data_IF_970264477392
#
_entry.id   IF_970264477392
#
_cell.length_a   1.000
_cell.length_b   1.000
_cell.length_c   1.000
_cell.angle_alpha   90.00
_cell.angle_beta   90.00
_cell.angle_gamma   90.00
#
_symmetry.space_group_name_H-M   'P 1'
#
loop_
_entity.id
_entity.type
_entity.pdbx_description
1 polymer ?
#
# COMPACT_ATOMS: atom_id res chain seq x y z
N UNK A 1 -41.20 58.26 -24.51
CA UNK A 1 -40.29 58.84 -23.09
C UNK A 1 -40.32 57.63 -22.34
N UNK A 2 -39.68 57.25 -21.91
CA UNK A 2 -38.52 57.60 -21.00
C UNK A 2 -39.24 58.07 -19.52
N UNK A 3 -39.21 56.96 -18.56
CA UNK A 3 -37.67 56.56 -17.54
C UNK A 3 -38.27 55.37 -16.84
N UNK A 4 -36.87 54.99 -16.43
CA UNK A 4 -36.52 53.96 -15.43
C UNK A 4 -37.96 53.17 -14.37
N UNK A 5 -37.52 52.15 -12.87
CA UNK A 5 -36.50 51.80 -12.33
C UNK A 5 -37.29 50.57 -11.53
N UNK A 6 -36.87 49.78 -10.97
CA UNK A 6 -35.29 49.00 -10.72
C UNK A 6 -35.55 47.61 -10.30
N UNK A 7 -34.81 46.59 -10.16
CA UNK A 7 -34.56 45.61 -9.58
C UNK A 7 -34.90 45.63 -7.63
N UNK A 8 -35.51 44.41 -6.95
CA UNK A 8 -34.89 43.68 -6.14
C UNK A 8 -34.42 42.50 -6.02
N UNK A 9 -33.75 41.18 -6.30
CA UNK A 9 -33.42 40.09 -5.55
C UNK A 9 -33.43 39.90 -4.52
N UNK A 10 -34.22 38.72 -3.87
CA UNK A 10 -33.41 37.52 -3.73
C UNK A 10 -33.05 37.42 -2.50
N UNK A 11 -33.41 36.58 -1.87
CA UNK A 11 -32.68 36.57 -0.45
C UNK A 11 -33.19 34.92 0.34
N UNK A 12 -32.24 33.92 -0.46
CA UNK A 12 -32.00 32.91 0.23
C UNK A 12 -31.43 32.59 1.00
N UNK A 13 -31.23 32.38 2.29
CA UNK A 13 -30.40 31.88 2.91
C UNK A 13 -29.93 30.77 3.12
N UNK A 14 -28.73 30.52 2.26
CA UNK A 14 -28.30 29.09 2.14
C UNK A 14 -27.26 29.12 3.72
N UNK A 15 -27.62 28.04 4.68
CA UNK A 15 -26.54 27.28 5.64
C UNK A 15 -25.64 27.09 5.24
N UNK A 16 -24.85 27.39 4.99
CA UNK A 16 -23.19 27.11 4.86
C UNK A 16 -22.72 26.00 6.57
N UNK A 17 -23.19 24.75 5.98
CA UNK A 17 -22.54 23.53 6.47
C UNK A 17 -20.87 23.71 6.30
N UNK A 18 -20.07 24.45 7.00
CA UNK A 18 -19.01 23.32 6.96
C UNK A 18 -18.43 22.26 8.14
N UNK A 19 -18.17 21.03 7.52
CA UNK A 19 -18.37 20.36 7.71
C UNK A 19 -16.67 20.07 8.10
N UNK A 20 -16.12 20.91 8.77
CA UNK A 20 -14.62 20.25 9.41
C UNK A 20 -14.63 19.14 9.76
N UNK A 21 -14.07 17.98 8.80
CA UNK A 21 -13.59 16.86 8.63
C UNK A 21 -12.63 16.62 9.93
N UNK A 22 -13.28 15.95 11.35
CA UNK A 22 -12.15 15.64 12.00
C UNK A 22 -10.70 15.08 11.40
N UNK A 23 -9.81 15.57 10.89
CA UNK A 23 -8.48 14.59 10.41
C UNK A 23 -7.87 14.03 12.25
N UNK A 24 -8.55 12.92 12.17
CA UNK A 24 -7.63 11.44 12.95
C UNK A 24 -5.91 11.49 12.49
N UNK A 25 -5.25 12.06 13.36
CA UNK A 25 -4.19 11.77 13.71
C UNK A 25 -4.12 10.18 13.88
N UNK A 26 -4.15 9.22 12.95
CA UNK A 26 -4.15 8.19 12.80
C UNK A 26 -2.66 7.59 13.99
N UNK A 27 -3.00 7.35 14.86
CA UNK A 27 -1.67 7.32 15.70
C UNK A 27 -1.00 5.47 15.20
N UNK A 28 0.22 5.37 15.10
CA UNK A 28 0.51 4.32 14.70
C UNK A 28 0.08 3.12 15.57
N UNK A 29 -0.35 1.77 14.98
CA UNK A 29 -0.75 1.06 16.18
C UNK A 29 0.18 -0.15 16.61
N UNK A 30 1.44 0.26 16.09
CA UNK A 30 2.75 -0.77 16.69
C UNK A 30 3.85 0.24 17.09
N UNK A 31 4.34 -0.58 18.27
CA UNK A 31 6.02 0.20 18.26
C UNK A 31 7.00 -0.82 18.10
N UNK A 32 8.53 -0.45 18.07
CA UNK A 32 9.17 -1.13 18.33
C UNK A 32 9.57 -1.33 20.07
N UNK A 33 9.69 -2.45 20.14
CA UNK A 33 9.43 -3.29 21.42
C UNK A 33 8.29 -3.70 21.94
N UNK A 34 6.98 -3.97 21.15
CA UNK A 34 6.01 -4.46 21.47
C UNK A 34 6.21 -5.83 21.74
N UNK A 35 6.16 -6.95 23.24
CA UNK A 35 6.13 -7.79 23.06
C UNK A 35 5.94 -8.98 22.29
N UNK A 36 6.74 -10.08 21.89
CA UNK A 36 6.32 -10.67 20.59
C UNK A 36 6.30 -10.47 19.17
N UNK A 37 6.36 -8.98 18.94
CA UNK A 37 6.88 -8.92 17.74
C UNK A 37 7.68 -9.07 17.19
N UNK A 38 8.19 -10.11 15.95
CA UNK A 38 8.83 -10.16 15.33
C UNK A 38 8.87 -8.92 13.86
N UNK A 39 10.21 -8.41 13.57
CA UNK A 39 9.79 -7.35 12.38
C UNK A 39 11.36 -7.43 12.20
N UNK A 40 11.53 -7.10 10.53
CA UNK A 40 12.64 -6.58 9.37
C UNK A 40 12.91 -4.67 10.12
N UNK A 41 13.71 -4.43 10.78
CA UNK A 41 13.73 -3.10 11.06
C UNK A 41 14.87 -2.24 9.60
N UNK A 42 14.28 -1.08 9.61
CA UNK A 42 14.97 -0.17 8.39
C UNK A 42 14.12 -0.72 7.44
N UNK A 43 12.99 -1.06 7.20
CA UNK A 43 11.63 -1.18 6.08
C UNK A 43 11.39 0.34 5.63
N UNK A 44 11.66 0.60 4.88
CA UNK A 44 11.31 1.77 4.49
C UNK A 44 9.71 2.20 3.95
N UNK A 45 8.48 3.10 4.62
CA UNK A 45 7.25 3.16 3.63
C UNK A 45 7.47 4.22 2.41
N UNK A 46 7.06 3.84 1.80
CA UNK A 46 7.07 4.90 0.35
C UNK A 46 5.33 5.22 0.26
N UNK A 47 4.83 6.45 0.26
CA UNK A 47 3.56 6.58 0.15
C UNK A 47 3.45 6.51 -1.65
N UNK A 48 1.98 5.83 -1.50
CA UNK A 48 1.74 6.02 -3.20
C UNK A 48 0.89 7.52 -3.40
N UNK A 49 1.45 7.83 -4.22
CA UNK A 49 0.83 9.01 -5.12
C UNK A 49 -0.19 9.22 -5.33
N UNK A 50 -1.08 8.25 -6.41
CA UNK A 50 -2.25 8.24 -7.16
C UNK A 50 -2.84 6.99 -6.54
N UNK A 51 -4.19 6.67 -7.43
CA UNK A 51 -5.47 5.68 -6.98
C UNK A 51 -5.04 4.47 -6.40
N UNK A 52 -3.65 3.85 -7.75
CA UNK A 52 -3.45 2.41 -7.54
C UNK A 52 -2.35 2.18 -8.03
N UNK A 53 -1.09 3.02 -7.52
CA UNK A 53 -0.16 2.76 -7.49
C UNK A 53 0.74 2.17 -6.56
N UNK A 54 -0.17 1.52 -5.72
CA UNK A 54 0.18 0.58 -5.14
C UNK A 54 1.49 -0.21 -4.94
N UNK A 55 1.90 -0.54 -6.21
CA UNK A 55 2.85 -1.87 -6.61
C UNK A 55 4.15 -0.94 -6.59
N UNK A 56 4.49 -0.10 -7.44
CA UNK A 56 5.74 0.77 -7.42
C UNK A 56 5.68 1.50 -6.26
N UNK A 57 4.26 1.63 -5.31
CA UNK A 57 5.14 1.99 -3.87
C UNK A 57 5.76 1.09 -3.16
N UNK A 58 5.15 -0.58 -3.06
CA UNK A 58 5.22 -2.00 -2.59
C UNK A 58 6.95 -2.20 -2.93
N UNK A 59 7.19 -2.08 -4.46
CA UNK A 59 8.96 -1.93 -5.06
C UNK A 59 9.34 -1.24 -4.28
N UNK A 60 9.58 0.32 -4.44
CA UNK A 60 10.19 1.35 -3.98
C UNK A 60 10.50 0.97 -2.67
N UNK A 61 9.87 0.65 -1.46
CA UNK A 61 9.83 -0.35 -0.45
C UNK A 61 10.80 -0.78 -0.25
N UNK A 62 10.91 -2.45 -0.85
CA UNK A 62 11.72 -3.41 -0.97
C UNK A 62 13.34 -2.88 -1.89
N UNK A 63 12.87 -1.96 -2.84
CA UNK A 63 14.56 -1.38 -3.20
C UNK A 63 15.21 -0.52 -2.59
N UNK A 64 14.95 0.30 -1.70
CA UNK A 64 15.42 1.01 -0.56
C UNK A 64 15.82 0.44 0.46
N UNK A 65 15.13 -0.67 0.83
CA UNK A 65 15.74 -1.89 1.83
C UNK A 65 16.88 -2.46 1.56
N UNK A 66 16.81 -2.55 0.10
CA UNK A 66 17.85 -3.03 -0.70
C UNK A 66 19.37 -2.11 -0.99
N UNK A 67 19.03 -0.68 -0.57
CA UNK A 67 20.03 0.51 -0.13
C UNK A 67 19.90 1.07 -2.09
N UNK A 68 18.56 0.75 -2.57
CA UNK A 68 18.14 1.37 -4.13
C UNK A 68 17.59 2.50 -4.17
N UNK A 69 17.63 3.49 -3.29
CA UNK A 69 16.51 4.94 -3.40
C UNK A 69 16.30 5.11 -4.99
N UNK A 70 15.32 4.64 -5.44
CA UNK A 70 15.29 5.11 -6.65
C UNK A 70 13.89 5.53 -6.76
N UNK A 71 13.45 7.21 -7.40
CA UNK A 71 12.66 7.72 -7.56
C UNK A 71 11.06 7.30 -8.07
N UNK A 72 10.00 7.31 -6.94
CA UNK A 72 8.87 6.58 -7.32
C UNK A 72 8.14 6.85 -8.70
N UNK A 73 8.14 7.86 -9.08
CA UNK A 73 8.11 7.93 -11.00
C UNK A 73 9.13 7.47 -11.61
N UNK A 74 10.11 6.77 -11.46
CA UNK A 74 10.71 6.03 -12.09
C UNK A 74 10.52 4.79 -11.96
N UNK A 75 10.27 4.27 -11.09
CA UNK A 75 9.43 3.25 -10.87
C UNK A 75 8.03 2.93 -11.53
N UNK A 76 7.39 3.68 -11.40
CA UNK A 76 5.86 3.82 -12.04
C UNK A 76 5.50 3.72 -13.23
N UNK A 77 6.48 4.44 -14.17
CA UNK A 77 7.05 4.77 -15.44
C UNK A 77 7.49 3.67 -16.31
N UNK A 78 7.73 2.05 -15.19
CA UNK A 78 8.07 1.31 -15.75
C UNK A 78 7.20 -0.05 -15.27
N UNK A 79 6.83 0.17 -14.44
CA UNK A 79 6.18 -1.04 -13.70
C UNK A 79 4.38 -1.24 -13.58
N UNK A 80 3.89 0.56 -13.92
CA UNK A 80 2.22 0.47 -14.06
C UNK A 80 1.89 0.09 -15.30
N UNK A 81 1.10 -0.38 -15.58
CA UNK A 81 0.08 -0.53 -16.45
C UNK A 81 -1.43 0.20 -16.81
N UNK A 82 -1.14 1.29 -17.52
CA UNK A 82 -2.44 2.53 -17.53
C UNK A 82 -3.98 1.31 -17.93
N UNK A 83 -4.02 0.18 -19.26
CA UNK A 83 -4.49 -0.90 -19.40
C UNK A 83 -4.90 -1.63 -18.30
N UNK A 84 -4.27 -1.65 -17.50
CA UNK A 84 -4.87 -2.73 -16.25
C UNK A 84 -4.58 -1.66 -15.03
N UNK A 85 -4.89 -0.68 -15.13
CA UNK A 85 -5.13 0.40 -14.16
C UNK A 85 -4.19 0.43 -12.64
N UNK A 86 -3.07 -0.21 -13.04
CA UNK A 86 -2.18 -0.97 -11.44
C UNK A 86 -0.91 -2.37 -12.51
N UNK A 87 -0.17 -2.83 -11.54
CA UNK A 87 1.41 -3.38 -11.89
C UNK A 87 1.29 -4.58 -11.99
N UNK A 88 1.66 -5.41 -12.33
CA UNK A 88 2.06 -6.66 -12.30
C UNK A 88 3.40 -7.08 -11.41
N UNK A 89 3.10 -8.17 -11.13
CA UNK A 89 4.34 -8.66 -9.84
C UNK A 89 5.57 -9.31 -10.80
N UNK A 90 5.20 -9.37 -12.09
CA UNK A 90 6.52 -9.87 -13.36
C UNK A 90 7.36 -8.60 -13.78
N UNK A 91 6.29 -7.19 -13.81
CA UNK A 91 7.08 -6.05 -14.13
C UNK A 91 7.74 -5.29 -13.00
N UNK A 92 7.42 -5.81 -11.88
CA UNK A 92 7.78 -5.21 -10.93
C UNK A 92 9.08 -6.32 -10.33
N UNK A 93 9.23 -7.18 -10.40
CA UNK A 93 10.43 -8.62 -10.88
C UNK A 93 11.08 -7.79 -11.91
N UNK A 94 11.10 -8.15 -13.00
CA UNK A 94 11.54 -7.45 -13.97
C UNK A 94 12.48 -6.02 -13.41
N UNK A 95 11.80 -5.32 -13.35
CA UNK A 95 13.24 -3.52 -12.82
C UNK A 95 13.62 -4.03 -11.89
N UNK A 96 13.21 -5.08 -10.68
CA UNK A 96 14.66 -4.78 -9.89
C UNK A 96 15.77 -5.92 -10.12
N UNK A 97 15.31 -6.83 -11.43
CA UNK A 97 16.08 -7.06 -11.67
C UNK A 97 17.17 -6.65 -12.51
N UNK A 98 16.77 -5.40 -13.56
CA UNK A 98 17.35 -4.64 -14.35
C UNK A 98 17.73 -3.76 -13.45
N UNK A 99 17.97 -3.71 -12.21
CA UNK A 99 18.41 -2.87 -10.80
C UNK A 99 19.65 -3.67 -10.34
N UNK A 100 20.11 -5.02 -11.01
CA UNK A 100 21.16 -6.05 -10.46
C UNK A 100 21.19 -6.48 -9.30
N UNK A 101 19.75 -7.13 -8.47
CA UNK A 101 19.19 -7.45 -7.84
C UNK A 101 18.51 -8.97 -7.81
N UNK A 102 19.05 -9.65 -7.55
CA UNK A 102 18.26 -10.82 -7.50
C UNK A 102 16.66 -11.10 -7.09
N UNK A 103 15.67 -11.86 -7.11
CA UNK A 103 14.68 -11.39 -7.26
C UNK A 103 13.52 -12.57 -6.62
N UNK A 104 13.00 -13.39 -6.17
CA UNK A 104 12.22 -14.39 -6.05
C UNK A 104 10.35 -14.15 -5.52
N UNK A 105 9.60 -14.76 -6.53
CA UNK A 105 8.49 -14.68 -6.99
C UNK A 105 7.80 -16.21 -6.63
N UNK A 106 6.37 -16.31 -6.59
CA UNK A 106 5.67 -17.77 -6.85
C UNK A 106 4.78 -17.70 -5.40
N UNK A 107 3.76 -18.59 -5.52
CA UNK A 107 2.91 -18.37 -4.26
C UNK A 107 2.83 -19.27 -3.18
N UNK A 108 2.70 -18.72 -2.06
CA UNK A 108 3.44 -18.38 -0.89
C UNK A 108 2.10 -19.10 0.23
N UNK A 109 2.90 -19.25 1.59
CA UNK A 109 1.44 -19.66 2.50
C UNK A 109 1.91 -18.47 3.84
N UNK A 110 1.34 -18.42 5.25
CA UNK A 110 1.04 -17.52 6.14
C UNK A 110 3.07 -18.05 6.81
N UNK A 111 3.70 -19.21 6.70
CA UNK A 111 4.59 -19.71 7.36
C UNK A 111 5.91 -19.14 6.37
N UNK A 112 5.61 -19.41 5.10
CA UNK A 112 6.39 -18.38 4.22
C UNK A 112 6.91 -16.94 4.28
N UNK A 113 5.88 -16.39 5.18
CA UNK A 113 6.13 -15.23 5.80
C UNK A 113 6.46 -14.58 6.74
N UNK A 114 6.41 -15.73 7.51
CA UNK A 114 6.96 -15.70 8.98
C UNK A 114 8.38 -15.73 8.80
N UNK A 115 8.82 -16.50 7.65
CA UNK A 115 10.65 -17.43 7.37
C UNK A 115 11.15 -16.39 6.81
N UNK A 116 10.26 -15.04 5.83
CA UNK A 116 10.94 -14.50 5.23
C UNK A 116 10.78 -13.34 6.57
N UNK A 117 10.12 -12.79 6.91
CA UNK A 117 10.56 -11.68 8.27
C UNK A 117 11.55 -12.18 9.28
N UNK A 118 12.19 -13.40 9.54
CA UNK A 118 13.08 -13.93 10.51
C UNK A 118 14.45 -13.91 9.56
N UNK A 119 14.01 -13.65 8.46
CA UNK A 119 15.79 -14.14 7.44
C UNK A 119 15.75 -12.53 7.21
N UNK A 120 15.10 -11.45 7.90
CA UNK A 120 15.52 -9.89 7.97
C UNK A 120 15.28 -9.64 6.46
N UNK A 121 14.03 -10.06 5.72
CA UNK A 121 13.26 -9.72 4.12
C UNK A 121 11.82 -9.43 3.96
N UNK A 122 11.79 -7.88 3.86
CA UNK A 122 10.58 -7.82 3.66
C UNK A 122 9.91 -8.37 2.42
N UNK A 123 8.78 -8.36 2.38
CA UNK A 123 7.91 -9.19 1.11
C UNK A 123 6.67 -8.17 0.64
N UNK A 124 6.69 -7.98 -0.60
CA UNK A 124 5.34 -7.44 -1.28
C UNK A 124 4.79 -8.84 -1.81
N UNK A 125 2.91 -8.66 -1.42
CA UNK A 125 2.05 -9.63 -1.63
C UNK A 125 0.73 -8.77 -2.09
N UNK A 126 0.51 -9.23 -3.40
CA UNK A 126 -0.87 -9.31 -4.19
C UNK A 126 -2.08 -9.34 -3.01
N UNK A 127 -2.99 -8.60 -2.45
CA UNK A 127 -3.59 -9.31 -2.09
C UNK A 127 -5.51 -8.30 -2.26
N UNK A 128 -6.53 -8.89 -1.85
CA UNK A 128 -7.63 -8.14 -2.61
C UNK A 128 -8.21 -7.39 -1.37
N UNK A 129 -8.54 -5.94 -1.62
CA UNK A 129 -9.16 -5.17 -0.29
C UNK A 129 -10.09 -4.30 -0.86
N UNK A 130 -11.33 -3.88 0.09
CA UNK A 130 -12.18 -3.38 0.05
C UNK A 130 -13.82 -4.61 0.32
N UNK A 131 -14.80 -4.38 0.09
CA UNK A 131 -15.87 -5.27 0.25
C UNK A 131 -16.84 -5.12 -1.06
N UNK A 132 -17.70 -6.40 -1.09
CA UNK A 132 -18.59 -6.54 -2.16
C UNK A 132 -17.96 -6.10 -3.68
N UNK A 133 -18.88 -5.28 -4.65
CA UNK A 133 -18.06 -4.76 -5.83
C UNK A 133 -17.43 -3.98 -5.74
N UNK A 134 -16.87 -3.37 -4.59
CA UNK A 134 -15.48 -2.45 -4.39
C UNK A 134 -14.37 -3.00 -4.20
N UNK A 135 -14.16 -4.44 -4.53
CA UNK A 135 -13.15 -4.99 -4.03
C UNK A 135 -11.88 -5.10 -5.55
N UNK A 136 -11.11 -4.54 -4.80
CA UNK A 136 -9.64 -4.52 -6.04
C UNK A 136 -8.47 -5.24 -5.17
N UNK A 137 -7.37 -5.36 -6.19
CA UNK A 137 -5.90 -5.56 -6.42
C UNK A 137 -5.61 -4.79 -6.15
N UNK A 138 -4.37 -5.30 -4.67
CA UNK A 138 -3.98 -3.82 -3.56
C UNK A 138 -2.56 -4.89 -2.88
N UNK A 139 -1.39 -4.16 -3.09
CA UNK A 139 -0.12 -4.55 -2.42
C UNK A 139 0.19 -3.94 -1.15
N UNK A 140 0.58 -4.69 -0.76
CA UNK A 140 1.24 -4.81 0.86
C UNK A 140 2.46 -5.10 0.93
N UNK A 141 3.38 -4.27 1.88
CA UNK A 141 4.63 -4.92 2.47
C UNK A 141 5.00 -5.44 3.58
N UNK A 142 4.66 -6.35 3.66
CA UNK A 142 4.92 -7.40 4.88
C UNK A 142 6.56 -7.21 5.49
N UNK A 143 6.29 -6.58 6.48
CA UNK A 143 7.74 -6.74 7.36
C UNK A 143 7.78 -6.96 8.54
N UNK A 144 6.63 -7.84 9.10
CA UNK A 144 6.54 -8.06 10.70
C UNK A 144 5.49 -8.92 10.78
N UNK A 145 5.29 -10.05 12.04
CA UNK A 145 4.27 -10.72 12.62
C UNK A 145 4.42 -10.58 14.31
N UNK A 146 3.13 -10.75 15.19
CA UNK A 146 3.29 -11.19 16.29
C UNK A 146 2.49 -12.95 16.11
N UNK A 147 2.06 -13.49 17.38
CA UNK A 147 1.12 -14.65 17.50
C UNK A 147 0.13 -14.62 16.64
N UNK A 148 -1.15 -13.46 16.29
CA UNK A 148 -1.90 -13.39 15.56
C UNK A 148 -2.23 -12.63 14.40
N UNK A 149 -1.31 -11.75 14.04
CA UNK A 149 -1.30 -10.37 13.23
C UNK A 149 -0.16 -10.26 12.63
N UNK A 150 0.16 -9.82 11.26
CA UNK A 150 1.18 -9.13 10.47
C UNK A 150 0.97 -8.41 10.41
N UNK A 151 2.51 -7.02 10.51
CA UNK A 151 2.55 -5.92 10.60
C UNK A 151 2.91 -5.10 8.75
N UNK A 152 2.25 -4.75 8.52
CA UNK A 152 2.48 -4.04 6.34
C UNK A 152 2.51 -2.88 6.92
N UNK A 153 2.99 -2.32 5.50
CA UNK A 153 3.03 -1.48 4.52
C UNK A 153 1.92 -1.37 3.48
N UNK A 154 0.75 -0.65 3.60
CA UNK A 154 -0.59 -0.91 2.73
C UNK A 154 -0.26 0.37 1.96
N UNK A 155 0.74 1.03 1.27
CA UNK A 155 0.73 2.19 0.44
C UNK A 155 0.49 3.35 1.20
N UNK A 156 -0.85 2.96 1.59
CA UNK A 156 -1.31 4.73 2.05
C UNK A 156 -1.16 4.99 3.71
N UNK A 157 -0.67 3.71 4.68
CA UNK A 157 -0.23 3.76 6.19
C UNK A 157 0.84 3.20 5.88
N UNK A 158 1.67 3.63 7.11
CA UNK A 158 2.78 2.71 7.64
C UNK A 158 2.67 1.84 8.80
N UNK A 159 3.03 0.79 8.77
CA UNK A 159 2.98 -0.22 9.87
C UNK A 159 1.81 -0.34 10.56
N UNK A 160 0.75 -0.95 9.63
CA UNK A 160 -0.26 -1.28 10.22
C UNK A 160 -0.85 -2.53 10.63
N UNK A 161 -1.20 -3.57 11.76
CA UNK A 161 -1.25 -4.53 11.74
C UNK A 161 -2.62 -5.08 11.23
N UNK A 162 -2.24 -6.41 9.81
CA UNK A 162 -3.80 -6.82 9.82
C UNK A 162 -3.71 -8.47 9.85
N UNK A 163 -4.69 -9.16 10.81
CA UNK A 163 -5.26 -10.27 11.26
C UNK A 163 -4.69 -11.37 10.82
N UNK A 164 -4.04 -12.50 10.84
CA UNK A 164 -3.66 -13.21 10.06
C UNK A 164 -4.34 -14.24 8.84
N UNK A 165 -5.48 -14.24 9.58
CA UNK A 165 -6.86 -14.62 9.15
C UNK A 165 -7.37 -14.16 7.73
N UNK A 166 -7.27 -12.99 8.11
CA UNK A 166 -7.46 -11.87 6.88
C UNK A 166 -6.48 -11.57 5.72
N UNK A 167 -5.02 -11.64 6.45
CA UNK A 167 -4.16 -11.85 5.19
C UNK A 167 -4.37 -12.60 4.38
N UNK A 168 -3.98 -14.11 4.99
CA UNK A 168 -4.46 -15.20 4.23
C UNK A 168 -5.76 -15.31 3.53
N UNK A 169 -7.19 -14.88 3.93
CA UNK A 169 -7.86 -14.52 3.13
C UNK A 169 -7.84 -13.86 1.90
N UNK A 170 -7.41 -12.44 1.90
CA UNK A 170 -7.15 -11.40 0.86
C UNK A 170 -6.02 -12.21 -0.14
N UNK A 171 -5.36 -12.82 0.33
CA UNK A 171 -4.10 -12.94 -0.36
C UNK A 171 -4.53 -14.75 -1.48
N UNK A 172 -5.56 -15.13 -0.71
CA UNK A 172 -5.45 -16.73 -1.39
C UNK A 172 -6.12 -16.01 -2.34
N UNK A 173 -7.65 -15.09 -2.29
CA UNK A 173 -8.27 -14.75 -3.51
C UNK A 173 -7.08 -13.70 -5.09
N UNK A 174 -6.03 -13.76 -4.53
CA UNK A 174 -4.84 -13.38 -5.38
C UNK A 174 -3.95 -14.55 -5.42
N UNK A 175 -4.42 -15.63 -5.65
CA UNK A 175 -3.44 -16.77 -5.77
C UNK A 175 -2.43 -16.94 -4.79
N UNK A 176 -2.37 -16.32 -3.67
CA UNK A 176 -1.18 -16.05 -2.95
C UNK A 176 0.35 -15.30 -3.22
N UNK A 177 0.37 -15.15 -4.07
CA UNK A 177 1.44 -14.45 -4.94
C UNK A 177 2.08 -13.41 -4.24
N UNK A 178 3.73 -13.72 -4.25
CA UNK A 178 4.48 -12.57 -3.47
C UNK A 178 5.48 -12.53 -3.88
N UNK A 179 6.64 -11.58 -3.55
CA UNK A 179 8.04 -11.10 -4.73
C UNK A 179 8.62 -10.49 -3.17
N UNK A 180 9.89 -11.26 -3.29
CA UNK A 180 10.67 -10.71 -2.48
C UNK A 180 12.25 -10.53 -2.81
N UNK A 181 12.81 -9.64 -2.40
CA UNK A 181 14.73 -9.59 -2.88
C UNK A 181 15.16 -10.35 -2.16
N UNK A 182 16.11 -11.36 -1.83
CA UNK A 182 17.33 -12.07 -1.15
C UNK A 182 18.51 -10.96 -0.46
#
# INVERSE_FOLDING_TARGET
MFFSAVFLRGASLGLLIVLFACVSAQHPTWSPGQPGLQFVEGVPFVAQQAGNDCGPAALASLLAHRGRDIPLEQIEGYVYDERLGGSLLADMQNFAQGQGLETRTGRGDIALLRRMVDAGRPVAVLVEMGFGPLRRPHYLVVFGYDAERFLVHDGRTAGLFMASEELQRRWETMNRLYLYLP
#
